data_IF_032714785752
#
_entry.id   IF_032714785752
#
_cell.length_a   1.000
_cell.length_b   1.000
_cell.length_c   1.000
_cell.angle_alpha   90.00
_cell.angle_beta   90.00
_cell.angle_gamma   90.00
#
_symmetry.space_group_name_H-M   'P 1'
#
loop_
_entity.id
_entity.type
_entity.pdbx_description
1 polymer ?
#
# COMPACT_ATOMS: atom_id res chain seq x y z
N UNK A 1 18.25 3.18 -21.10
CA UNK A 1 17.66 2.32 -20.21
C UNK A 1 16.22 3.31 -19.58
N UNK A 2 15.15 2.31 -19.55
CA UNK A 2 13.89 3.19 -19.55
C UNK A 2 13.92 3.34 -18.19
N UNK A 3 12.58 3.44 -17.39
CA UNK A 3 12.56 4.46 -15.40
C UNK A 3 12.69 3.09 -15.40
N UNK A 4 11.10 2.06 -16.08
CA UNK A 4 11.20 0.79 -16.13
C UNK A 4 12.44 -0.19 -15.39
N UNK A 5 13.08 -0.32 -16.48
CA UNK A 5 14.58 -0.59 -16.36
C UNK A 5 15.15 -0.38 -15.13
N UNK A 6 15.69 0.72 -15.10
CA UNK A 6 16.05 1.27 -13.69
C UNK A 6 15.06 1.26 -12.27
N UNK A 7 14.01 0.71 -12.33
CA UNK A 7 13.15 0.66 -10.98
C UNK A 7 13.77 -1.14 -10.81
N UNK A 8 14.04 -1.91 -11.81
CA UNK A 8 13.57 -3.29 -12.23
C UNK A 8 15.36 -3.69 -11.27
N UNK A 9 16.38 -3.01 -11.85
CA UNK A 9 17.74 -3.32 -11.49
C UNK A 9 18.16 -3.06 -10.18
N UNK A 10 17.44 -1.78 -9.77
CA UNK A 10 17.40 -1.37 -8.53
C UNK A 10 16.88 -2.24 -7.42
N UNK A 11 15.91 -2.84 -7.60
CA UNK A 11 14.87 -3.75 -7.04
C UNK A 11 15.71 -5.60 -7.02
N UNK A 12 16.25 -6.20 -8.13
CA UNK A 12 17.37 -6.80 -8.47
C UNK A 12 18.35 -6.95 -7.54
N UNK A 13 18.89 -5.49 -7.79
CA UNK A 13 19.92 -5.12 -6.45
C UNK A 13 19.95 -5.45 -4.67
N UNK A 14 18.72 -5.40 -4.94
CA UNK A 14 18.12 -5.14 -3.34
C UNK A 14 17.82 -6.78 -3.09
N UNK A 15 17.16 -6.72 -4.09
CA UNK A 15 16.92 -8.80 -3.81
C UNK A 15 18.05 -9.76 -3.48
N UNK A 16 19.09 -9.61 -4.50
CA UNK A 16 20.63 -10.03 -3.86
C UNK A 16 21.31 -9.84 -2.80
N UNK A 17 20.90 -8.89 -2.08
CA UNK A 17 21.63 -8.20 -0.93
C UNK A 17 20.85 -7.91 0.10
N UNK A 18 19.62 -8.18 0.20
CA UNK A 18 19.50 -7.99 1.46
C UNK A 18 17.90 -8.88 1.46
N UNK A 19 17.28 -9.66 2.97
CA UNK A 19 16.52 -10.26 3.30
C UNK A 19 15.36 -9.36 3.65
N UNK A 20 14.85 -7.88 3.60
CA UNK A 20 14.02 -7.40 3.79
C UNK A 20 14.34 -6.07 3.03
N UNK A 21 13.84 -5.63 1.77
CA UNK A 21 13.91 -5.23 0.84
C UNK A 21 12.55 -3.95 0.69
N UNK A 22 13.45 -2.59 1.19
CA UNK A 22 12.03 -1.36 0.89
C UNK A 22 12.28 -0.97 -0.66
N UNK A 23 11.16 -0.71 -0.82
CA UNK A 23 10.41 -0.10 -2.17
C UNK A 23 9.61 1.21 -1.81
N UNK A 24 10.86 2.64 -2.41
CA UNK A 24 10.09 3.60 -1.56
C UNK A 24 10.30 4.66 -3.31
N UNK A 25 9.61 4.61 -3.58
CA UNK A 25 9.55 5.57 -5.20
C UNK A 25 8.81 6.67 -4.88
N UNK A 26 9.08 7.92 -4.69
CA UNK A 26 8.44 9.10 -4.55
C UNK A 26 7.17 8.69 -5.80
N UNK A 27 6.28 9.82 -6.09
CA UNK A 27 5.07 9.49 -6.80
C UNK A 27 4.91 8.61 -7.83
N UNK A 28 5.20 7.57 -7.38
CA UNK A 28 5.18 6.15 -8.02
C UNK A 28 3.65 5.55 -8.23
N UNK A 29 2.98 5.13 -9.18
CA UNK A 29 1.94 4.68 -9.15
C UNK A 29 1.62 3.24 -8.81
N UNK A 30 0.47 2.88 -7.56
CA UNK A 30 0.08 1.90 -6.81
C UNK A 30 0.77 0.82 -7.74
N UNK A 31 0.06 0.88 -8.91
CA UNK A 31 0.85 -0.56 -10.06
C UNK A 31 1.82 -0.80 -10.34
N UNK A 32 2.51 0.11 -10.20
CA UNK A 32 3.99 0.26 -10.54
C UNK A 32 4.71 -0.26 -9.41
N UNK A 33 3.79 -0.31 -7.71
CA UNK A 33 4.52 -0.53 -6.80
C UNK A 33 4.15 -2.41 -6.91
N UNK A 34 2.65 -2.51 -7.37
CA UNK A 34 2.36 -3.93 -7.64
C UNK A 34 2.92 -4.59 -8.31
N UNK A 35 3.84 -4.35 -9.64
CA UNK A 35 4.50 -5.02 -10.51
C UNK A 35 5.25 -5.16 -10.03
N UNK A 36 6.62 -4.31 -8.95
CA UNK A 36 7.93 -4.88 -9.03
C UNK A 36 7.17 -5.62 -7.70
N UNK A 37 6.54 -5.30 -6.24
CA UNK A 37 6.43 -6.41 -5.69
C UNK A 37 5.65 -7.79 -6.04
N UNK A 38 5.11 -8.01 -7.03
CA UNK A 38 5.47 -9.45 -7.58
C UNK A 38 6.25 -9.84 -8.36
N UNK A 39 7.32 -9.17 -9.41
CA UNK A 39 8.81 -9.52 -9.51
C UNK A 39 9.39 -9.93 -8.04
N UNK A 40 9.23 -9.02 -7.58
CA UNK A 40 9.64 -9.57 -5.85
C UNK A 40 8.80 -11.42 -5.48
N UNK A 41 8.34 -11.23 -5.46
CA UNK A 41 7.66 -12.76 -5.18
C UNK A 41 8.03 -13.69 -5.83
N UNK A 42 7.81 -13.59 -7.40
CA UNK A 42 8.46 -14.29 -8.25
C UNK A 42 10.07 -14.85 -8.20
N UNK A 43 10.97 -13.70 -6.63
CA UNK A 43 12.08 -14.24 -6.80
C UNK A 43 12.16 -14.51 -5.46
N UNK A 44 10.55 -14.94 -4.57
CA UNK A 44 10.94 -15.48 -3.37
C UNK A 44 10.68 -14.61 -2.19
N UNK A 45 10.60 -13.21 -2.47
CA UNK A 45 9.66 -12.56 -1.28
C UNK A 45 8.81 -12.80 -1.19
N UNK A 46 8.12 -12.56 -0.30
CA UNK A 46 6.26 -11.63 0.50
C UNK A 46 6.12 -10.21 0.31
N UNK A 47 5.38 -9.70 0.37
CA UNK A 47 5.35 -8.70 0.61
C UNK A 47 4.33 -8.84 2.37
N UNK A 48 5.02 -7.34 3.12
CA UNK A 48 5.14 -7.95 5.01
C UNK A 48 3.92 -6.50 5.47
N UNK A 49 4.13 -5.80 4.59
CA UNK A 49 4.05 -4.05 5.32
C UNK A 49 3.54 -3.22 4.20
N UNK A 50 3.04 -2.29 4.38
CA UNK A 50 3.42 -0.76 3.72
C UNK A 50 2.62 0.38 4.97
N UNK A 51 3.91 1.39 4.79
CA UNK A 51 3.98 2.56 5.88
C UNK A 51 4.06 3.38 5.12
N UNK A 52 3.49 4.68 5.70
CA UNK A 52 3.37 5.64 4.98
C UNK A 52 4.20 6.90 6.30
N UNK A 53 5.16 7.43 5.20
CA UNK A 53 6.32 7.96 6.07
C UNK A 53 6.37 9.32 5.84
N UNK A 54 6.69 10.13 6.41
CA UNK A 54 6.98 11.37 6.58
C UNK A 54 5.70 12.30 5.87
N UNK A 55 5.89 13.55 6.36
CA UNK A 55 4.86 14.78 5.00
C UNK A 55 4.37 14.38 4.68
N UNK A 56 4.66 13.77 3.24
CA UNK A 56 3.68 13.85 1.88
C UNK A 56 3.39 11.97 1.56
N UNK A 57 3.56 11.32 3.38
CA UNK A 57 2.96 10.13 3.49
C UNK A 57 3.39 9.14 1.99
N UNK A 58 5.29 9.42 2.14
CA UNK A 58 5.33 7.86 0.77
C UNK A 58 5.32 7.20 1.33
N UNK A 59 4.60 5.80 -0.02
CA UNK A 59 4.61 4.39 0.34
C UNK A 59 5.64 4.10 0.46
N UNK A 60 6.38 3.79 1.96
CA UNK A 60 6.88 2.52 2.09
C UNK A 60 6.36 1.32 1.57
N UNK A 61 6.84 0.39 0.65
CA UNK A 61 6.52 -1.08 0.66
C UNK A 61 7.56 -1.64 0.81
N UNK A 62 7.24 -2.79 2.01
CA UNK A 62 8.17 -3.54 3.26
C UNK A 62 8.09 -5.26 2.51
N UNK A 63 8.92 -6.06 1.78
CA UNK A 63 9.24 -7.28 0.75
C UNK A 63 9.99 -7.65 2.25
N UNK A 64 9.94 -9.33 2.51
CA UNK A 64 10.67 -10.18 3.25
C UNK A 64 10.69 -11.47 2.46
N UNK A 65 11.96 -11.76 2.41
CA UNK A 65 12.72 -13.17 2.12
C UNK A 65 11.56 -14.42 2.70
N UNK A 66 10.81 -15.23 2.15
CA UNK A 66 10.33 -16.54 2.15
C UNK A 66 11.24 -17.42 2.72
N UNK A 67 11.15 -17.89 3.47
CA UNK A 67 12.30 -18.80 3.52
C UNK A 67 11.49 -20.79 3.58
N UNK A 68 10.23 -20.21 2.76
CA UNK A 68 9.71 -21.52 2.36
C UNK A 68 9.79 -22.38 1.50
N UNK A 69 10.33 -23.77 1.24
CA UNK A 69 11.02 -24.33 0.78
C UNK A 69 10.22 -24.40 -0.93
N UNK A 70 8.72 -23.86 -0.86
CA UNK A 70 8.41 -23.46 -2.13
C UNK A 70 8.33 -22.50 -2.81
N UNK A 71 8.82 -21.33 -2.10
CA UNK A 71 9.17 -19.66 -2.52
C UNK A 71 10.45 -19.83 -2.71
N UNK A 72 11.18 -20.69 -2.28
CA UNK A 72 13.03 -20.87 -2.81
C UNK A 72 12.85 -21.81 -3.71
N UNK A 73 12.10 -23.20 -4.30
CA UNK A 73 11.87 -23.57 -5.42
C UNK A 73 11.62 -22.67 -6.76
N UNK A 74 10.47 -21.68 -6.12
CA UNK A 74 9.65 -20.63 -7.37
C UNK A 74 11.13 -20.05 -7.88
N UNK A 75 11.90 -19.47 -6.37
CA UNK A 75 13.19 -18.00 -6.92
C UNK A 75 14.15 -18.71 -7.83
N UNK A 76 14.89 -19.96 -7.52
CA UNK A 76 15.70 -20.81 -8.05
C UNK A 76 14.66 -21.17 -9.33
N UNK A 77 13.85 -21.68 -9.70
CA UNK A 77 13.41 -22.00 -11.09
C UNK A 77 13.35 -20.17 -12.09
N UNK A 78 12.68 -19.06 -11.59
CA UNK A 78 12.41 -17.84 -12.16
C UNK A 78 13.83 -17.20 -12.29
N UNK A 79 15.09 -17.32 -11.21
CA UNK A 79 16.48 -17.09 -11.41
C UNK A 79 17.38 -17.91 -12.79
N UNK A 80 16.85 -19.33 -12.91
CA UNK A 80 17.47 -19.67 -13.82
C UNK A 80 16.38 -19.33 -15.34
N UNK A 81 15.03 -19.07 -15.26
CA UNK A 81 14.32 -18.78 -16.66
C UNK A 81 14.84 -17.57 -16.59
N UNK A 82 15.50 -16.75 -16.05
CA UNK A 82 15.29 -14.60 -16.30
C UNK A 82 16.73 -14.82 -15.56
N UNK A 83 17.68 -14.82 -16.09
CA UNK A 83 19.21 -14.49 -15.76
C UNK A 83 19.61 -13.19 -15.24
N UNK A 84 19.45 -12.25 -16.95
CA UNK A 84 19.29 -10.97 -17.21
C UNK A 84 18.55 -9.94 -16.38
N UNK A 85 17.67 -10.46 -15.40
CA UNK A 85 16.40 -8.92 -14.91
C UNK A 85 16.87 -8.13 -14.53
N UNK A 86 18.24 -8.18 -13.97
CA UNK A 86 18.33 -6.73 -12.97
C UNK A 86 19.61 -6.52 -14.12
N UNK A 87 19.93 -6.42 -15.48
CA UNK A 87 20.73 -5.88 -16.50
C UNK A 87 19.57 -5.04 -17.58
N UNK A 88 18.44 -5.22 -17.57
CA UNK A 88 17.49 -4.98 -18.80
C UNK A 88 17.16 -5.75 -19.51
N UNK A 89 17.18 -6.92 -19.17
CA UNK A 89 16.53 -8.33 -19.47
C UNK A 89 14.79 -8.26 -19.37
N UNK A 90 14.83 -9.48 -19.64
CA UNK A 90 13.13 -10.07 -19.51
C UNK A 90 12.99 -10.10 -18.05
N UNK A 91 11.27 -9.77 -17.52
CA UNK A 91 11.49 -10.30 -15.61
C UNK A 91 10.11 -10.92 -16.08
N UNK A 92 9.84 -11.88 -14.79
CA UNK A 92 8.55 -12.81 -14.63
C UNK A 92 7.29 -11.63 -15.04
N UNK A 93 6.30 -11.96 -16.11
CA UNK A 93 5.12 -11.99 -16.06
C UNK A 93 4.63 -10.15 -16.23
N UNK A 94 6.19 -9.52 -16.77
CA UNK A 94 6.13 -7.95 -17.65
C UNK A 94 6.96 -8.11 -18.56
N UNK A 95 6.05 -7.13 -19.85
CA UNK A 95 6.62 -7.10 -20.79
C UNK A 95 7.81 -6.34 -21.07
N UNK A 96 8.59 -6.69 -21.93
CA UNK A 96 9.92 -6.13 -21.68
C UNK A 96 10.50 -4.59 -21.99
N UNK A 97 10.93 -3.67 -21.11
CA UNK A 97 11.27 -2.74 -20.62
C UNK A 97 10.40 -1.89 -20.17
N UNK A 98 9.16 -2.72 -19.63
CA UNK A 98 8.21 -1.87 -19.10
C UNK A 98 7.69 -2.24 -17.59
N UNK A 99 7.10 -1.97 -17.02
CA UNK A 99 6.57 -2.65 -15.93
C UNK A 99 4.77 -3.03 -16.08
N UNK A 100 4.42 -3.09 -17.28
CA UNK A 100 3.37 -3.33 -17.68
C UNK A 100 3.11 -4.90 -17.64
N UNK A 101 2.10 -5.55 -16.77
CA UNK A 101 2.01 -7.00 -16.67
C UNK A 101 1.24 -7.75 -17.93
N UNK A 102 1.80 -8.79 -18.98
CA UNK A 102 0.86 -9.97 -19.72
C UNK A 102 -0.18 -9.80 -19.40
N UNK A 103 -0.99 -10.46 -19.85
CA UNK A 103 -2.23 -10.75 -19.73
C UNK A 103 -2.37 -11.94 -18.54
N UNK A 104 -1.87 -13.05 -18.44
CA UNK A 104 -1.56 -13.99 -17.46
C UNK A 104 -0.78 -13.55 -15.92
N UNK A 105 -0.01 -12.84 -15.64
CA UNK A 105 -0.21 -12.10 -14.60
C UNK A 105 -0.49 -11.36 -14.38
N UNK A 106 -1.40 -10.15 -14.94
CA UNK A 106 -2.14 -8.95 -14.73
C UNK A 106 -3.18 -9.31 -13.21
N UNK A 107 -4.14 -10.58 -13.04
CA UNK A 107 -4.77 -10.60 -11.80
C UNK A 107 -3.94 -11.01 -10.65
N UNK A 108 -2.82 -11.30 -10.52
CA UNK A 108 -1.48 -11.57 -9.57
C UNK A 108 -1.39 -10.18 -9.07
N UNK A 109 -0.90 -9.34 -10.06
CA UNK A 109 -0.35 -7.72 -9.74
C UNK A 109 -1.92 -7.12 -9.90
N UNK A 110 -2.79 -6.93 -10.15
CA UNK A 110 -3.56 -6.92 -9.34
C UNK A 110 -4.44 -6.93 -8.24
N UNK A 111 -3.86 -8.34 -7.45
CA UNK A 111 -4.19 -8.78 -6.18
C UNK A 111 -3.38 -8.16 -5.10
N UNK A 112 -2.15 -8.45 -5.35
CA UNK A 112 -1.08 -7.83 -4.85
C UNK A 112 -0.94 -5.99 -4.69
N UNK A 113 -1.69 -5.61 -5.71
CA UNK A 113 -1.68 -3.92 -5.61
C UNK A 113 -2.82 -3.45 -4.89
N UNK A 114 -4.21 -4.36 -4.75
CA UNK A 114 -5.13 -4.28 -4.47
C UNK A 114 -5.23 -4.71 -2.55
N UNK A 115 -3.39 -5.31 -2.27
CA UNK A 115 -3.60 -5.84 -1.02
C UNK A 115 -2.57 -4.48 -0.33
N UNK A 116 -1.58 -4.07 -1.02
CA UNK A 116 -1.55 -2.81 -0.58
C UNK A 116 -1.99 -1.49 -0.61
N UNK A 117 -3.22 -1.25 -1.65
CA UNK A 117 -4.03 0.15 -1.11
C UNK A 117 -4.83 -0.31 0.38
N UNK A 118 -4.84 -1.42 0.31
CA UNK A 118 -5.99 -1.81 1.63
C UNK A 118 -5.24 -1.42 2.52
N UNK A 119 -3.80 -1.71 2.82
CA UNK A 119 -3.25 -1.62 3.56
C UNK A 119 -2.82 -0.38 3.98
N UNK A 120 -2.68 0.54 2.86
CA UNK A 120 -1.75 1.92 2.88
C UNK A 120 -3.58 2.62 3.10
N UNK A 121 -4.63 2.47 2.89
CA UNK A 121 -5.74 3.06 3.35
C UNK A 121 -5.83 2.81 4.30
N UNK A 122 -5.11 1.81 5.42
CA UNK A 122 -5.36 1.64 6.95
C UNK A 122 -3.98 2.46 7.54
N UNK A 123 -2.80 2.61 6.84
CA UNK A 123 -2.25 3.60 7.75
C UNK A 123 -2.29 4.95 7.35
N UNK A 124 -3.00 5.49 6.41
CA UNK A 124 -3.50 6.92 5.96
C UNK A 124 -4.30 7.52 6.83
N UNK A 125 -5.47 6.39 7.41
CA UNK A 125 -6.07 6.88 8.05
C UNK A 125 -5.59 6.70 9.48
N UNK A 126 -5.30 8.06 9.73
CA UNK A 126 -4.71 8.38 10.94
C UNK A 126 -6.45 8.92 12.01
N UNK A 127 -7.21 7.62 11.95
CA UNK A 127 -8.39 7.91 13.12
C UNK A 127 -8.61 8.09 14.25
N UNK A 128 -7.25 7.96 15.23
CA UNK A 128 -7.39 8.62 16.27
C UNK A 128 -7.67 10.13 16.33
N UNK A 129 -6.13 10.65 15.17
CA UNK A 129 -5.83 12.23 14.84
C UNK A 129 -7.29 13.29 14.49
N UNK A 130 -7.99 12.52 13.44
CA UNK A 130 -8.94 12.80 12.56
C UNK A 130 -9.83 12.80 13.50
N UNK A 131 -9.93 11.68 14.66
CA UNK A 131 -11.20 12.17 15.51
C UNK A 131 -10.98 12.91 16.26
N UNK A 132 -9.78 13.07 16.97
CA UNK A 132 -9.28 14.15 18.02
C UNK A 132 -9.67 15.65 17.48
N UNK A 133 -9.22 15.97 16.15
CA UNK A 133 -9.54 17.31 15.09
C UNK A 133 -10.99 17.27 15.42
N UNK A 134 -11.93 16.25 14.92
CA UNK A 134 -13.42 16.26 15.16
C UNK A 134 -14.01 16.74 16.04
N UNK A 135 -13.22 16.60 17.27
CA UNK A 135 -13.67 17.18 18.93
C UNK A 135 -12.74 18.63 19.15
N UNK A 136 -11.28 18.68 18.60
CA UNK A 136 -11.29 19.59 18.89
C UNK A 136 -11.55 21.02 18.39
N UNK A 137 -12.08 20.81 17.12
CA UNK A 137 -12.30 21.91 15.96
C UNK A 137 -13.14 22.62 16.91
N UNK A 138 -15.10 22.23 16.72
CA UNK A 138 -16.04 22.34 17.20
C UNK A 138 -15.75 23.26 18.56
N UNK A 139 -14.94 22.45 19.63
CA UNK A 139 -15.01 23.02 20.77
C UNK A 139 -14.54 24.42 20.73
N UNK A 140 -13.56 24.53 20.03
CA UNK A 140 -12.66 25.66 19.70
C UNK A 140 -14.04 26.70 18.97
N UNK A 141 -14.53 26.52 17.82
CA UNK A 141 -15.22 27.15 17.22
C UNK A 141 -16.65 27.61 18.46
N UNK A 142 -16.91 26.96 19.50
CA UNK A 142 -18.33 26.78 20.33
C UNK A 142 -17.45 28.04 21.01
N UNK A 143 -16.11 27.63 21.89
CA UNK A 143 -15.63 28.95 22.83
C UNK A 143 -15.44 30.22 21.81
N UNK A 144 -15.16 30.35 20.49
CA UNK A 144 -15.15 31.61 20.08
C UNK A 144 -16.28 31.93 20.01
N UNK A 145 -17.13 31.58 19.51
CA UNK A 145 -18.66 32.12 19.45
C UNK A 145 -19.40 32.85 20.57
N UNK A 146 -19.03 32.39 21.78
CA UNK A 146 -19.20 32.96 23.36
C UNK A 146 -18.37 34.08 23.78
N UNK A 147 -17.18 33.78 23.30
CA UNK A 147 -16.44 35.00 23.09
C UNK A 147 -16.46 36.75 22.32
N UNK A 148 -16.96 35.85 21.20
CA UNK A 148 -17.23 37.12 20.14
C UNK A 148 -19.02 37.69 19.87
N UNK A 149 -19.95 36.73 20.86
CA UNK A 149 -21.08 37.26 20.14
C UNK A 149 -20.86 36.63 19.04
N UNK A 150 -20.58 36.08 17.94
CA UNK A 150 -20.69 35.66 16.47
C UNK A 150 -21.61 33.90 16.20
N UNK A 151 -22.82 34.27 16.98
CA UNK A 151 -23.35 32.35 16.81
C UNK A 151 -23.66 32.06 15.56
N UNK A 152 -24.07 33.14 14.94
CA UNK A 152 -24.77 32.80 13.68
C UNK A 152 -24.10 32.38 12.63
N UNK A 153 -22.23 32.42 12.46
CA UNK A 153 -21.36 32.14 11.63
C UNK A 153 -20.89 31.19 12.09
N UNK A 154 -20.15 31.56 13.35
CA UNK A 154 -19.07 30.07 13.87
C UNK A 154 -20.20 29.11 14.34
N UNK A 155 -21.55 29.14 14.83
CA UNK A 155 -21.85 27.58 15.14
C UNK A 155 -22.55 26.66 13.86
N UNK A 156 -22.96 27.36 12.91
CA UNK A 156 -22.75 26.23 11.56
C UNK A 156 -21.51 25.98 11.34
N UNK A 157 -20.66 26.84 11.06
CA UNK A 157 -18.73 25.96 11.03
C UNK A 157 -18.59 25.36 12.13
N UNK A 158 -18.78 25.17 13.02
CA UNK A 158 -18.68 24.06 14.29
C UNK A 158 -19.66 22.62 14.03
N UNK A 159 -20.52 22.96 13.39
CA UNK A 159 -21.37 21.62 12.97
C UNK A 159 -20.78 21.27 11.81
N UNK A 160 -20.38 21.59 10.87
CA UNK A 160 -20.34 21.33 9.16
C UNK A 160 -18.91 20.78 9.05
N UNK A 161 -17.85 21.18 10.16
CA UNK A 161 -16.23 20.74 10.04
C UNK A 161 -16.48 19.23 10.58
N UNK A 162 -17.04 18.64 11.61
CA UNK A 162 -16.74 17.26 12.65
C UNK A 162 -18.04 16.60 11.62
N UNK A 163 -18.96 16.60 10.86
CA UNK A 163 -20.22 16.29 9.69
C UNK A 163 -19.01 15.84 8.67
N UNK A 164 -18.13 16.41 8.30
CA UNK A 164 -17.37 16.48 6.92
C UNK A 164 -16.47 15.25 7.41
N UNK A 165 -15.69 15.98 8.46
CA UNK A 165 -14.97 15.01 8.96
C UNK A 165 -15.26 12.85 9.03
N UNK A 166 -16.27 13.00 10.07
CA UNK A 166 -17.18 11.90 10.23
C UNK A 166 -17.67 11.70 8.40
N UNK A 167 -18.06 11.87 7.78
CA UNK A 167 -18.14 11.38 6.73
C UNK A 167 -17.30 11.25 5.68
N UNK A 168 -15.77 11.90 5.84
CA UNK A 168 -14.62 11.07 5.14
C UNK A 168 -13.82 9.48 5.46
N UNK A 169 -14.19 9.79 6.94
CA UNK A 169 -14.05 8.78 7.82
C UNK A 169 -14.93 7.78 7.26
N UNK A 170 -16.44 7.69 7.16
CA UNK A 170 -17.03 6.54 6.85
C UNK A 170 -17.09 6.23 5.04
N UNK A 171 -16.44 7.19 4.64
CA UNK A 171 -16.21 6.63 3.07
C UNK A 171 -14.74 6.01 2.98
N UNK A 172 -13.92 6.56 3.68
CA UNK A 172 -12.69 5.61 3.37
C UNK A 172 -13.04 3.97 4.56
N UNK A 173 -13.50 3.72 5.48
CA UNK A 173 -14.17 2.19 6.05
C UNK A 173 -14.94 2.11 5.13
N UNK A 174 -15.54 2.25 4.07
CA UNK A 174 -16.76 1.94 2.83
C UNK A 174 -15.46 1.24 1.98
N UNK A 175 -14.89 2.24 1.57
CA UNK A 175 -13.89 1.73 0.36
C UNK A 175 -12.65 0.51 0.92
N UNK A 176 -12.64 0.67 1.85
CA UNK A 176 -11.45 -0.46 2.52
C UNK A 176 -12.21 -1.36 2.67
N UNK A 177 -13.85 -1.65 3.08
CA UNK A 177 -14.33 -2.74 3.26
C UNK A 177 -14.54 -3.51 1.53
N UNK A 178 -14.67 -2.75 1.03
CA UNK A 178 -14.78 -3.43 -0.79
C UNK A 178 -13.48 -3.77 -0.97
N UNK A 179 -12.81 -3.43 -0.66
CA UNK A 179 -11.35 -3.52 -1.25
C UNK A 179 -11.28 -5.16 -0.23
N UNK A 180 -11.36 -5.68 1.23
CA UNK A 180 -11.75 -6.37 1.75
C UNK A 180 -12.75 -7.36 0.75
N UNK A 181 -13.27 -7.46 0.68
CA UNK A 181 -14.34 -8.31 0.04
C UNK A 181 -13.54 -8.48 -0.86
N UNK A 182 -13.04 -7.88 -2.06
CA UNK A 182 -12.29 -8.78 -3.31
C UNK A 182 -11.09 -9.44 -2.57
N UNK A 183 -10.23 -9.14 -1.34
CA UNK A 183 -9.00 -10.13 -1.05
C UNK A 183 -10.17 -11.22 -0.47
N UNK A 184 -11.14 -11.15 0.07
CA UNK A 184 -11.40 -12.86 0.62
C UNK A 184 -12.14 -13.28 -0.54
N UNK A 185 -13.11 -12.65 -1.51
CA UNK A 185 -13.49 -13.40 -2.51
C UNK A 185 -12.16 -14.30 -3.21
N UNK A 186 -11.02 -13.63 -3.65
CA UNK A 186 -9.60 -14.51 -4.25
C UNK A 186 -8.82 -14.75 -2.97
N UNK A 187 -9.41 -15.36 -1.75
CA UNK A 187 -8.95 -16.39 -1.29
C UNK A 187 -7.77 -15.83 -0.21
N UNK A 188 -7.76 -14.46 0.53
CA UNK A 188 -6.29 -14.32 0.99
C UNK A 188 -6.86 -14.32 2.42
N UNK A 189 -6.26 -14.51 3.01
CA UNK A 189 -6.41 -14.94 5.08
C UNK A 189 -6.62 -13.14 5.29
N UNK A 190 -7.46 -13.39 6.51
CA UNK A 190 -7.52 -12.15 7.24
C UNK A 190 -6.12 -12.61 8.37
N UNK A 191 -5.61 -12.63 8.69
CA UNK A 191 -4.34 -11.96 9.91
C UNK A 191 -3.98 -11.14 10.87
N UNK A 192 -4.51 -10.84 11.87
CA UNK A 192 -4.15 -9.78 12.99
C UNK A 192 -2.96 -10.32 13.34
N UNK A 193 -2.10 -8.68 12.40
CA UNK A 193 -0.66 -8.74 13.17
C UNK A 193 -0.44 -8.45 14.83
N UNK A 194 0.82 -8.24 15.09
CA UNK A 194 1.01 -8.16 16.57
C UNK A 194 0.44 -6.60 17.03
N UNK A 195 0.35 -5.80 16.13
CA UNK A 195 -0.16 -4.13 16.23
C UNK A 195 -1.81 -4.13 16.13
N UNK A 196 -2.51 -5.57 15.94
CA UNK A 196 -3.83 -5.06 16.30
C UNK A 196 -4.22 -4.98 15.01
N UNK A 197 -3.64 -4.41 14.12
CA UNK A 197 -4.09 -4.55 12.25
C UNK A 197 -4.41 -5.95 12.14
N UNK A 198 -6.05 -5.81 11.36
CA UNK A 198 -6.31 -6.67 9.91
C UNK A 198 -5.57 -6.32 8.81
N UNK A 199 -4.69 -7.31 8.43
CA UNK A 199 -3.86 -7.47 7.17
C UNK A 199 -4.51 -8.97 6.59
N UNK A 200 -4.23 -8.94 5.11
CA UNK A 200 -4.61 -10.08 4.50
C UNK A 200 -3.36 -10.67 4.32
N UNK A 201 -3.13 -11.93 3.89
CA UNK A 201 -1.81 -12.50 3.63
C UNK A 201 -2.20 -13.17 2.49
N UNK A 202 -1.88 -13.49 1.30
CA UNK A 202 -1.94 -14.10 -0.04
C UNK A 202 -1.30 -15.74 0.63
N UNK A 203 -1.56 -16.99 0.18
CA UNK A 203 -1.59 -18.11 0.84
C UNK A 203 -0.58 -19.06 -0.32
#
# INVERSE_FOLDING_TARGET
>A
MSIADRHVTALMRQLASQDVVELVHPFAEWQTFGALAYIAECYGFRYADVRLVGKEKTAHIRLVRDTGPRAQQRAAANAAAFPNAGAGGPVPGMYQGSLTPVPEAQPDVDLITTLIRYDALGAAANRKQLLTMAWAFPLLFVLLAALTGKFVVLLPLAALTPAFLLITLRVNEARRAKLARRLSAAGCTPVRDEQGRERYIRA
#
